data_IF_971927610972
#
_entry.id   IF_971927610972
#
_cell.length_a   1.000
_cell.length_b   1.000
_cell.length_c   1.000
_cell.angle_alpha   90.00
_cell.angle_beta   90.00
_cell.angle_gamma   90.00
#
_symmetry.space_group_name_H-M   'P 1'
#
loop_
_entity.id
_entity.type
_entity.pdbx_description
1 polymer ?
#
# COMPACT_ATOMS: atom_id res chain seq x y z
N UNK A 1 35.95 -5.20 24.71
CA UNK A 1 36.13 -5.50 23.28
C UNK A 1 37.21 -6.29 22.99
N UNK A 2 37.07 -7.59 22.30
CA UNK A 2 38.45 -7.81 21.75
C UNK A 2 38.59 -7.46 20.25
N UNK A 3 39.64 -7.58 19.98
CA UNK A 3 40.49 -6.37 18.73
C UNK A 3 40.56 -7.52 17.93
N UNK A 4 41.11 -7.48 16.64
CA UNK A 4 41.09 -8.72 15.73
C UNK A 4 42.73 -8.77 16.06
N UNK A 5 43.76 -8.48 16.69
CA UNK A 5 44.87 -8.64 17.06
C UNK A 5 44.65 -10.00 18.36
N UNK A 6 43.73 -9.94 18.78
CA UNK A 6 43.35 -11.22 19.84
C UNK A 6 43.48 -12.27 19.46
N UNK A 7 42.16 -12.42 18.00
CA UNK A 7 42.10 -13.06 17.48
C UNK A 7 43.33 -13.85 16.76
N UNK A 8 44.50 -13.22 16.55
CA UNK A 8 45.70 -13.41 15.41
C UNK A 8 46.19 -14.12 17.03
N UNK A 9 46.40 -13.83 18.12
CA UNK A 9 47.37 -14.16 19.24
C UNK A 9 46.71 -15.27 19.50
N UNK A 10 45.56 -15.74 19.94
CA UNK A 10 44.90 -16.94 19.97
C UNK A 10 44.86 -18.00 19.18
N UNK A 11 44.71 -17.71 17.84
CA UNK A 11 44.51 -18.42 16.91
C UNK A 11 46.22 -18.75 16.04
N UNK A 12 47.17 -18.26 17.27
CA UNK A 12 48.74 -18.41 16.54
C UNK A 12 48.87 -18.36 15.21
N UNK A 13 47.90 -17.43 14.90
CA UNK A 13 48.78 -16.70 13.29
C UNK A 13 48.91 -15.27 13.32
N UNK A 14 49.26 -14.70 12.09
CA UNK A 14 49.77 -13.18 11.97
C UNK A 14 48.71 -12.78 11.63
N UNK A 15 48.53 -11.23 11.94
CA UNK A 15 47.35 -10.05 11.79
C UNK A 15 46.85 -10.26 10.19
N UNK A 16 47.93 -10.69 9.38
CA UNK A 16 47.63 -10.56 7.82
C UNK A 16 46.65 -12.26 7.54
N UNK A 17 47.20 -12.73 8.52
CA UNK A 17 46.56 -14.09 7.81
C UNK A 17 44.79 -14.22 8.40
N UNK A 18 44.50 -13.15 9.53
CA UNK A 18 43.21 -13.11 10.18
C UNK A 18 42.24 -12.59 9.25
N UNK A 19 42.87 -11.46 8.43
CA UNK A 19 42.57 -10.72 7.47
C UNK A 19 42.15 -11.36 6.03
N UNK A 20 42.93 -12.15 5.87
CA UNK A 20 42.78 -13.09 4.43
C UNK A 20 41.40 -14.28 4.98
N UNK A 21 41.54 -14.46 6.15
CA UNK A 21 40.56 -15.79 6.54
C UNK A 21 38.95 -14.85 6.59
N UNK A 22 39.07 -13.75 6.44
CA UNK A 22 37.92 -12.68 7.03
C UNK A 22 37.38 -12.53 5.47
N UNK A 23 38.12 -11.77 4.41
CA UNK A 23 38.11 -11.02 3.50
C UNK A 23 38.42 -11.69 2.43
N UNK A 24 38.70 -13.23 2.27
CA UNK A 24 38.74 -13.97 1.22
C UNK A 24 40.14 -13.63 0.30
N UNK A 25 40.47 -12.91 0.24
CA UNK A 25 41.70 -11.94 -0.55
C UNK A 25 43.17 -13.14 -1.25
N UNK A 26 42.89 -14.18 -0.27
CA UNK A 26 44.14 -14.65 -0.48
C UNK A 26 43.62 -16.61 0.48
N UNK A 27 44.03 -17.60 -0.95
CA UNK A 27 43.89 -18.89 0.14
C UNK A 27 44.52 -19.18 1.30
N UNK A 28 43.87 -19.67 2.34
CA UNK A 28 44.39 -20.45 3.44
C UNK A 28 44.00 -21.80 3.72
N UNK A 29 44.99 -22.61 4.04
CA UNK A 29 44.55 -23.81 4.76
C UNK A 29 43.58 -24.24 5.42
N UNK A 30 42.48 -25.06 5.53
CA UNK A 30 41.33 -25.12 6.01
C UNK A 30 41.94 -25.25 7.46
N UNK A 31 42.92 -26.02 7.81
CA UNK A 31 43.40 -25.94 9.67
C UNK A 31 43.14 -24.73 9.72
N UNK A 32 43.57 -23.31 9.06
CA UNK A 32 44.21 -22.63 9.41
C UNK A 32 42.95 -21.58 9.23
N UNK A 33 41.98 -21.91 8.47
CA UNK A 33 40.78 -21.50 8.81
C UNK A 33 39.91 -21.66 10.11
N UNK A 34 39.85 -23.24 10.60
CA UNK A 34 39.41 -23.48 11.41
C UNK A 34 39.70 -23.13 12.81
N UNK A 35 41.14 -22.74 12.86
CA UNK A 35 41.53 -22.07 14.33
C UNK A 35 41.14 -20.75 14.18
N UNK A 36 41.08 -20.08 13.46
CA UNK A 36 40.99 -18.79 13.27
C UNK A 36 39.10 -18.32 13.50
N UNK A 37 38.07 -19.63 13.28
CA UNK A 37 37.04 -19.58 13.37
C UNK A 37 36.84 -19.55 15.13
N UNK A 38 37.97 -20.71 15.37
CA UNK A 38 37.47 -21.61 17.07
C UNK A 38 37.81 -19.64 17.93
N UNK A 39 39.14 -19.34 17.35
CA UNK A 39 39.30 -18.04 18.10
C UNK A 39 38.12 -17.25 18.10
N UNK A 40 37.79 -16.84 17.23
CA UNK A 40 36.70 -15.68 17.07
C UNK A 40 35.35 -16.25 18.15
N UNK A 41 35.01 -17.43 18.00
CA UNK A 41 34.19 -17.88 18.72
C UNK A 41 34.38 -18.00 20.17
N UNK A 42 35.57 -17.97 20.52
CA UNK A 42 36.04 -18.03 22.16
C UNK A 42 36.30 -16.68 22.55
N UNK A 43 36.34 -15.57 21.42
CA UNK A 43 37.01 -14.76 22.26
C UNK A 43 35.92 -13.48 22.19
N UNK A 44 34.32 -14.34 21.52
CA UNK A 44 32.98 -13.48 21.39
C UNK A 44 33.91 -11.99 20.03
N UNK A 45 34.71 -12.21 18.95
CA UNK A 45 34.93 -11.47 18.39
C UNK A 45 33.81 -11.47 17.04
N UNK A 46 33.32 -10.54 16.88
CA UNK A 46 32.50 -10.13 15.61
C UNK A 46 33.01 -9.17 14.53
N UNK A 47 33.96 -9.36 13.34
CA UNK A 47 34.09 -8.33 12.64
C UNK A 47 33.19 -7.37 12.64
N UNK A 48 33.82 -6.02 13.25
CA UNK A 48 33.37 -4.78 12.57
C UNK A 48 32.98 -4.61 11.09
N UNK A 49 31.44 -4.12 10.92
CA UNK A 49 31.31 -3.90 9.09
C UNK A 49 31.71 -2.59 9.00
N UNK A 50 31.84 -1.29 9.81
CA UNK A 50 32.56 -0.58 10.07
C UNK A 50 33.84 -0.28 9.75
N UNK A 51 34.69 -0.83 10.48
CA UNK A 51 36.08 -1.10 10.20
C UNK A 51 36.52 -2.02 8.88
N UNK A 52 35.62 -2.21 8.41
CA UNK A 52 36.00 -3.36 7.13
C UNK A 52 36.34 -2.27 5.59
N UNK A 53 35.25 -1.45 5.74
CA UNK A 53 34.98 -0.33 4.80
C UNK A 53 35.92 0.54 4.93
N UNK A 54 36.59 1.03 6.20
CA UNK A 54 37.77 2.01 6.75
C UNK A 54 39.06 1.31 6.14
N UNK A 55 39.43 0.18 5.93
CA UNK A 55 40.34 -0.50 5.02
C UNK A 55 40.58 -0.58 3.36
N UNK A 56 38.98 -0.69 2.84
CA UNK A 56 38.62 -1.08 1.57
C UNK A 56 38.49 0.58 1.03
N UNK A 57 37.75 1.22 1.70
CA UNK A 57 37.59 2.78 0.91
C UNK A 57 36.58 2.30 0.49
N UNK A 58 35.31 1.47 0.83
CA UNK A 58 33.80 0.92 0.17
C UNK A 58 33.42 0.81 1.34
N UNK A 59 32.13 1.67 1.99
CA UNK A 59 31.78 1.55 2.67
C UNK A 59 30.43 -0.03 2.57
N UNK A 60 30.37 -0.40 1.13
CA UNK A 60 28.95 -1.01 0.86
C UNK A 60 27.39 -0.58 1.51
N UNK A 61 27.62 0.24 1.11
CA UNK A 61 26.14 1.56 1.84
C UNK A 61 25.91 1.93 0.18
N UNK A 62 25.11 1.47 0.08
CA UNK A 62 24.03 2.73 -1.30
C UNK A 62 22.74 3.77 -0.05
N UNK A 63 22.74 4.69 -0.91
CA UNK A 63 21.78 5.06 -0.49
C UNK A 63 20.36 5.18 -1.90
N UNK A 64 19.24 5.30 -0.80
CA UNK A 64 18.04 5.64 -2.42
C UNK A 64 17.91 7.03 -1.24
N UNK A 65 17.97 8.23 -2.09
CA UNK A 65 17.43 9.04 -2.12
C UNK A 65 15.98 9.44 -2.66
N UNK A 66 15.07 9.44 -1.50
CA UNK A 66 13.45 9.92 -1.92
C UNK A 66 12.63 10.87 -0.97
N UNK A 67 13.03 11.75 -1.86
CA UNK A 67 12.47 13.52 -1.08
C UNK A 67 10.76 13.24 -0.61
N UNK A 68 10.74 13.93 0.63
CA UNK A 68 9.94 13.84 2.18
C UNK A 68 8.36 14.61 0.47
N UNK A 69 7.82 14.25 -0.22
CA UNK A 69 7.00 14.34 -0.44
C UNK A 69 5.47 14.27 0.46
N UNK A 70 4.26 15.21 0.21
CA UNK A 70 3.13 15.59 1.14
C UNK A 70 2.56 14.26 1.26
N UNK A 71 2.78 13.31 0.16
CA UNK A 71 1.67 12.29 0.29
C UNK A 71 2.23 10.59 1.19
N UNK A 72 3.71 10.94 1.24
CA UNK A 72 4.35 9.71 1.84
C UNK A 72 4.90 8.71 0.88
N UNK A 73 5.50 7.88 1.31
CA UNK A 73 5.43 6.18 0.07
C UNK A 73 4.27 5.23 0.13
N UNK A 74 4.07 5.54 -1.22
CA UNK A 74 2.51 4.64 -2.03
C UNK A 74 3.58 2.76 -2.12
N UNK A 75 2.62 2.24 -2.57
CA UNK A 75 2.96 0.90 -2.76
C UNK A 75 3.74 0.92 -3.92
N UNK A 76 3.83 1.13 -4.91
CA UNK A 76 4.74 1.52 -5.62
C UNK A 76 6.26 1.79 -5.54
N UNK A 77 5.78 2.78 -4.60
CA UNK A 77 7.57 3.50 -4.38
C UNK A 77 8.04 2.40 -2.86
N UNK A 78 7.22 1.63 -2.09
CA UNK A 78 7.41 0.71 -1.54
C UNK A 78 8.15 -0.87 -2.18
N UNK A 79 7.52 -0.89 -3.06
CA UNK A 79 8.04 -1.71 -4.41
C UNK A 79 9.25 -1.72 -4.68
N UNK A 80 9.78 -0.37 -5.14
CA UNK A 80 10.90 -0.24 -5.67
C UNK A 80 12.06 -0.09 -4.57
N UNK A 81 11.59 0.62 -3.57
CA UNK A 81 12.80 0.66 -2.40
C UNK A 81 12.65 -1.12 -1.84
N UNK A 82 12.11 -1.94 -1.81
CA UNK A 82 12.38 -3.32 -1.55
C UNK A 82 12.69 -4.24 -2.83
N UNK A 83 12.45 -4.11 -3.98
CA UNK A 83 13.49 -4.05 -5.03
C UNK A 83 14.80 -3.79 -4.61
N UNK A 84 15.06 -2.78 -4.90
CA UNK A 84 16.44 -1.95 -4.62
C UNK A 84 17.34 -2.95 -3.32
N UNK A 85 16.65 -2.63 -2.06
CA UNK A 85 17.12 -3.29 -0.97
C UNK A 85 17.29 -4.48 -1.29
N UNK A 86 16.44 -5.32 -2.34
CA UNK A 86 17.20 -7.03 -2.75
C UNK A 86 18.37 -6.95 -2.97
N UNK A 87 18.13 -6.21 -4.21
CA UNK A 87 19.22 -6.23 -5.04
C UNK A 87 20.76 -5.84 -4.43
N UNK A 88 20.59 -4.98 -3.72
CA UNK A 88 21.58 -4.20 -2.93
C UNK A 88 22.29 -5.36 -2.01
N UNK A 89 21.30 -6.22 -1.14
CA UNK A 89 21.30 -7.33 -0.53
C UNK A 89 22.65 -8.45 -1.30
N UNK A 90 21.56 -8.77 -1.99
CA UNK A 90 22.23 -9.90 -3.15
C UNK A 90 23.60 -9.72 -3.99
N UNK A 91 24.33 -8.32 -3.71
CA UNK A 91 25.42 -7.78 -4.07
C UNK A 91 26.47 -7.22 -2.87
N UNK A 92 26.24 -7.77 -1.74
CA UNK A 92 26.89 -7.57 -0.79
C UNK A 92 26.89 -5.65 -0.41
N UNK A 93 25.70 -5.19 -0.50
CA UNK A 93 25.70 -3.63 -0.13
C UNK A 93 24.29 -3.96 0.83
N UNK A 94 24.19 -2.59 1.66
CA UNK A 94 23.07 -2.30 2.53
C UNK A 94 22.86 -1.35 1.91
N UNK A 95 21.33 -1.19 1.74
CA UNK A 95 20.67 0.17 1.14
C UNK A 95 20.06 0.89 2.45
N UNK A 96 20.03 2.46 2.04
CA UNK A 96 20.06 2.84 3.59
C UNK A 96 18.37 3.75 2.81
N UNK A 97 17.48 4.01 3.26
CA UNK A 97 16.69 4.93 2.61
C UNK A 97 16.91 6.75 3.30
N UNK A 98 17.34 7.99 2.25
CA UNK A 98 17.82 8.71 2.64
C UNK A 98 16.43 9.89 2.63
N UNK A 99 15.91 9.99 3.30
CA UNK A 99 14.97 11.14 3.33
C UNK A 99 15.88 12.69 3.40
N UNK A 100 15.98 13.23 1.65
CA UNK A 100 16.46 14.38 1.91
C UNK A 100 15.17 15.43 1.14
N UNK A 101 15.48 16.80 1.62
CA UNK A 101 14.66 17.23 1.15
C UNK A 101 14.97 17.71 -0.57
N UNK A 102 13.93 17.95 -1.88
CA UNK A 102 14.49 17.36 -2.94
C UNK A 102 14.97 18.57 -3.30
N UNK A 103 15.01 19.87 -2.73
CA UNK A 103 16.08 21.64 -2.91
C UNK A 103 16.93 21.71 -2.88
N UNK A 104 17.25 20.70 -0.99
CA UNK A 104 18.44 20.94 -0.56
C UNK A 104 19.84 20.31 -1.23
N UNK A 105 20.57 20.67 -2.26
CA UNK A 105 22.17 20.40 -2.47
C UNK A 105 23.03 20.27 -1.78
N UNK A 106 23.35 20.66 -0.43
CA UNK A 106 23.83 20.65 0.67
C UNK A 106 24.07 19.33 1.15
N UNK A 107 22.65 19.13 1.29
CA UNK A 107 22.45 17.39 1.79
C UNK A 107 23.53 16.53 1.03
N UNK A 108 22.83 16.55 -0.29
CA UNK A 108 23.51 15.30 -1.29
C UNK A 108 25.34 15.70 -0.94
N UNK A 109 25.52 16.97 -1.21
CA UNK A 109 26.79 16.99 -0.74
C UNK A 109 27.69 16.74 0.43
N UNK A 110 27.10 16.46 1.36
CA UNK A 110 27.37 16.29 2.90
C UNK A 110 27.19 14.45 2.26
N UNK A 111 26.55 14.11 2.09
CA UNK A 111 26.43 12.38 1.99
C UNK A 111 27.63 12.22 1.21
N UNK A 112 28.40 12.31 0.01
CA UNK A 112 29.18 12.57 -0.79
C UNK A 112 30.14 12.38 -0.20
N UNK A 113 30.51 13.93 0.25
CA UNK A 113 31.35 14.52 0.56
C UNK A 113 32.16 13.13 1.94
N UNK A 114 31.53 12.85 3.10
CA UNK A 114 31.32 12.35 4.23
C UNK A 114 31.92 10.82 4.08
N UNK A 115 31.95 9.87 2.54
CA UNK A 115 32.23 8.93 2.15
C UNK A 115 31.40 8.13 3.14
N UNK A 116 29.85 8.09 3.34
CA UNK A 116 28.82 7.70 4.23
C UNK A 116 28.62 6.53 3.24
N UNK A 117 28.52 6.69 2.05
CA UNK A 117 27.73 5.44 0.72
C UNK A 117 29.03 5.69 -0.11
N UNK A 118 28.78 4.38 -0.90
CA UNK A 118 29.40 4.11 -2.22
C UNK A 118 28.81 4.51 -3.66
N UNK A 119 27.22 4.90 -3.47
CA UNK A 119 26.82 5.16 -4.69
C UNK A 119 24.96 5.79 -4.21
N UNK A 120 24.65 6.46 -5.04
CA UNK A 120 23.03 6.95 -4.90
C UNK A 120 22.22 6.45 -6.03
N UNK A 121 21.26 6.42 -5.48
CA UNK A 121 19.73 5.78 -6.50
C UNK A 121 18.60 7.37 -6.16
N UNK A 122 18.68 7.76 -7.15
CA UNK A 122 17.62 8.73 -6.90
C UNK A 122 16.32 8.53 -7.11
N UNK A 123 15.14 8.92 -6.84
CA UNK A 123 13.83 8.80 -6.98
C UNK A 123 13.45 10.49 -6.99
N UNK A 124 12.00 10.08 -7.69
CA UNK A 124 11.48 11.35 -7.97
C UNK A 124 11.77 12.52 -9.11
N UNK A 125 12.60 12.17 -10.15
CA UNK A 125 13.68 12.36 -10.49
C UNK A 125 12.88 13.44 -11.99
N UNK A 126 13.50 14.40 -11.50
CA UNK A 126 12.73 16.29 -12.53
C UNK A 126 13.49 16.29 -13.86
N UNK A 127 13.01 16.41 -14.60
CA UNK A 127 13.15 16.81 -16.43
C UNK A 127 14.85 17.53 -16.32
N UNK A 128 14.72 18.01 -16.02
CA UNK A 128 16.00 18.88 -15.53
C UNK A 128 16.28 19.17 -13.65
N UNK A 129 16.94 18.01 -13.25
CA UNK A 129 17.02 17.59 -12.19
C UNK A 129 18.38 18.12 -11.37
N UNK A 130 18.58 18.91 -10.57
CA UNK A 130 19.92 19.54 -10.12
C UNK A 130 20.75 18.85 -9.21
N UNK A 131 20.33 17.59 -8.88
CA UNK A 131 20.75 16.52 -8.00
C UNK A 131 21.75 15.82 -9.15
N UNK A 132 21.48 15.50 -10.01
CA UNK A 132 21.75 14.91 -11.40
C UNK A 132 23.08 15.57 -11.46
N UNK A 133 23.04 16.93 -11.84
CA UNK A 133 23.74 17.63 -12.29
C UNK A 133 25.08 17.64 -11.00
N UNK A 134 24.74 17.79 -9.80
CA UNK A 134 25.91 18.27 -8.76
C UNK A 134 26.03 16.57 -9.03
N UNK A 135 25.64 15.47 -9.10
CA UNK A 135 26.59 14.31 -8.72
C UNK A 135 26.96 13.91 -9.59
N UNK A 136 27.37 14.85 -10.95
CA UNK A 136 28.15 14.68 -12.61
C UNK A 136 29.17 15.33 -12.12
N UNK A 137 29.19 16.57 -11.52
CA UNK A 137 30.33 17.70 -10.71
C UNK A 137 30.78 17.17 -9.96
N UNK A 138 30.61 16.03 -9.35
CA UNK A 138 31.43 15.68 -8.25
C UNK A 138 31.63 14.13 -8.49
N UNK A 139 31.55 14.18 -9.79
CA UNK A 139 32.00 12.55 -10.35
C UNK A 139 31.78 11.39 -9.38
N UNK A 140 30.53 11.53 -8.55
CA UNK A 140 29.63 10.76 -7.65
C UNK A 140 29.24 9.72 -8.06
N UNK A 141 28.95 8.17 -7.87
CA UNK A 141 28.50 7.34 -8.88
C UNK A 141 26.83 7.26 -8.65
N UNK A 142 25.85 7.51 -9.80
CA UNK A 142 25.08 7.23 -9.03
C UNK A 142 23.74 6.47 -10.13
N UNK A 143 22.49 6.36 -10.26
CA UNK A 143 21.34 5.40 -11.26
C UNK A 143 20.23 6.06 -10.64
N UNK A 144 19.52 6.09 -11.36
CA UNK A 144 17.83 6.77 -11.20
C UNK A 144 17.00 5.72 -11.42
N UNK A 145 15.46 6.46 -10.90
CA UNK A 145 14.49 5.43 -11.07
C UNK A 145 13.58 6.69 -11.17
N UNK A 146 13.30 6.34 -12.79
CA UNK A 146 12.80 7.93 -13.22
C UNK A 146 14.01 8.52 -14.46
N UNK A 147 13.84 9.22 -14.87
CA UNK A 147 14.99 10.01 -16.08
C UNK A 147 14.99 11.83 -16.08
N UNK A 148 16.15 12.28 -15.91
CA UNK A 148 16.46 13.12 -17.06
C UNK A 148 16.16 13.38 -18.73
N UNK A 149 15.47 14.62 -18.97
CA UNK A 149 15.51 14.30 -20.76
C UNK A 149 16.84 14.27 -21.36
N UNK A 150 18.09 14.60 -20.90
CA UNK A 150 19.69 14.38 -22.15
C UNK A 150 19.95 12.92 -21.61
N UNK A 151 19.09 12.15 -21.05
CA UNK A 151 19.89 10.27 -21.25
C UNK A 151 20.71 9.69 -21.46
N UNK A 152 21.15 11.01 -20.65
CA UNK A 152 23.38 10.88 -20.34
C UNK A 152 23.72 9.51 -19.41
N UNK A 153 22.75 9.45 -18.22
CA UNK A 153 23.10 8.44 -17.63
C UNK A 153 21.99 6.97 -17.31
N UNK A 154 22.71 5.89 -15.98
CA UNK A 154 21.86 5.04 -16.08
C UNK A 154 20.68 5.49 -15.16
N UNK A 155 19.52 4.93 -15.64
CA UNK A 155 18.02 4.68 -14.89
C UNK A 155 17.10 3.60 -15.75
N UNK A 156 16.06 3.61 -14.51
CA UNK A 156 15.21 2.35 -14.65
C UNK A 156 13.73 3.53 -14.85
N UNK A 157 13.02 3.18 -15.69
CA UNK A 157 11.79 4.51 -16.12
C UNK A 157 10.54 3.85 -16.43
N UNK A 158 9.67 4.14 -16.07
CA UNK A 158 8.00 3.58 -17.11
C UNK A 158 7.82 4.34 -18.19
N UNK A 159 7.92 3.68 -19.27
CA UNK A 159 7.38 3.67 -20.46
C UNK A 159 5.87 5.17 -20.09
N UNK A 160 6.29 6.55 -19.53
CA UNK A 160 4.45 7.13 -19.39
C UNK A 160 4.16 7.35 -20.74
N UNK A 161 4.26 7.47 -21.93
CA UNK A 161 4.28 7.27 -23.52
C UNK A 161 3.26 6.46 -23.76
N UNK A 162 4.01 5.37 -23.86
CA UNK A 162 3.09 3.82 -23.72
C UNK A 162 1.82 3.50 -23.11
N UNK A 163 2.39 4.17 -21.93
CA UNK A 163 1.31 3.81 -20.67
C UNK A 163 -0.25 4.71 -20.65
N UNK A 164 -0.06 5.90 -21.27
CA UNK A 164 -0.79 6.61 -21.86
C UNK A 164 -1.85 6.51 -22.94
N UNK A 165 -0.82 5.96 -24.25
CA UNK A 165 -1.22 5.43 -25.49
C UNK A 165 -2.13 4.03 -25.32
N UNK A 166 -1.73 3.19 -24.08
CA UNK A 166 -2.41 2.11 -24.04
C UNK A 166 -3.90 2.44 -23.35
N UNK A 167 -3.69 3.09 -22.69
CA UNK A 167 -5.05 3.33 -21.57
C UNK A 167 -5.80 4.57 -22.66
N UNK A 168 -5.02 5.11 -23.36
CA UNK A 168 -6.59 5.76 -24.32
C UNK A 168 -7.19 4.97 -25.39
N UNK A 169 -6.09 4.09 -25.71
CA UNK A 169 -6.37 2.94 -27.27
C UNK A 169 -7.60 2.34 -26.36
N UNK A 170 -7.51 1.70 -25.09
CA UNK A 170 -8.47 0.79 -24.36
C UNK A 170 -9.88 1.74 -24.11
N UNK A 171 -9.79 2.91 -24.34
CA UNK A 171 -11.06 3.70 -23.80
C UNK A 171 -11.72 4.17 -25.05
N UNK A 172 -10.50 4.35 -26.02
CA UNK A 172 -11.27 4.79 -27.73
C UNK A 172 -11.84 3.02 -27.67
N UNK A 173 -11.11 2.50 -28.06
CA UNK A 173 -11.58 0.69 -28.43
C UNK A 173 -12.97 0.38 -27.25
N UNK A 174 -13.21 0.73 -26.10
CA UNK A 174 -14.72 1.00 -25.79
C UNK A 174 -16.04 2.10 -26.25
N UNK A 175 -15.15 2.56 -27.22
CA UNK A 175 -16.27 3.47 -28.24
C UNK A 175 -16.00 4.78 -26.72
N UNK A 176 -15.49 5.42 -26.21
CA UNK A 176 -15.33 6.63 -25.35
C UNK A 176 -14.89 7.40 -26.25
N UNK A 177 -16.01 8.62 -26.82
CA UNK A 177 -14.91 10.20 -27.33
C UNK A 177 -14.30 10.89 -26.76
N UNK A 178 -14.63 11.43 -25.13
CA UNK A 178 -14.86 12.61 -24.87
C UNK A 178 -14.00 11.93 -23.43
N UNK A 179 -12.82 12.38 -22.96
CA UNK A 179 -12.23 11.62 -21.84
C UNK A 179 -11.37 12.30 -21.04
N UNK A 180 -11.79 12.45 -19.79
CA UNK A 180 -10.94 13.45 -18.96
C UNK A 180 -9.81 12.62 -18.22
N UNK A 181 -8.49 13.54 -18.05
CA UNK A 181 -7.54 12.68 -17.42
C UNK A 181 -6.95 13.93 -16.20
N UNK A 182 -6.84 13.42 -15.07
CA UNK A 182 -6.57 13.78 -13.74
C UNK A 182 -5.47 13.23 -13.27
N UNK A 183 -4.50 14.81 -13.86
CA UNK A 183 -2.63 14.43 -13.53
C UNK A 183 -2.30 14.80 -11.80
N UNK A 184 -1.30 15.06 -11.82
CA UNK A 184 -0.79 15.20 -10.72
C UNK A 184 -0.65 16.79 -10.42
N UNK A 185 -0.23 17.13 -8.98
CA UNK A 185 -0.47 18.76 -9.11
C UNK A 185 0.11 19.74 -9.66
N UNK A 186 -0.25 20.88 -9.78
CA UNK A 186 0.03 21.85 -10.81
C UNK A 186 1.87 22.00 -10.17
N UNK A 187 1.62 21.93 -8.76
CA UNK A 187 3.02 22.23 -8.28
C UNK A 187 4.61 21.29 -8.91
N UNK A 188 3.74 20.13 -8.86
CA UNK A 188 4.68 19.19 -9.40
C UNK A 188 5.49 19.42 -10.92
N UNK A 189 4.14 19.47 -11.41
CA UNK A 189 4.76 20.36 -13.29
C UNK A 189 5.25 20.93 -13.50
N UNK A 190 5.08 22.40 -12.56
CA UNK A 190 5.44 23.58 -12.28
C UNK A 190 6.76 23.28 -11.82
N UNK A 191 7.65 21.80 -10.85
CA UNK A 191 8.49 21.63 -10.60
C UNK A 191 9.55 20.64 -11.98
N UNK A 192 8.88 20.49 -12.59
CA UNK A 192 9.28 19.56 -13.87
C UNK A 192 9.61 18.04 -13.53
N UNK A 193 8.53 17.44 -12.78
CA UNK A 193 8.72 16.17 -12.06
C UNK A 193 8.33 15.62 -13.33
N UNK A 194 9.41 14.90 -13.54
CA UNK A 194 8.93 14.14 -14.79
C UNK A 194 8.12 13.23 -15.00
N UNK A 195 7.17 12.12 -14.55
CA UNK A 195 5.85 11.71 -14.44
C UNK A 195 4.77 12.45 -15.06
N UNK A 196 4.87 13.37 -14.09
CA UNK A 196 3.38 14.48 -14.34
C UNK A 196 4.03 15.63 -15.76
N UNK A 197 5.19 15.61 -16.51
CA UNK A 197 5.55 16.17 -17.54
C UNK A 197 5.28 15.37 -18.59
N UNK A 198 6.02 14.18 -18.71
CA UNK A 198 5.71 13.45 -19.73
C UNK A 198 4.11 12.49 -19.79
N UNK A 199 3.42 12.44 -18.87
CA UNK A 199 2.25 11.75 -19.28
C UNK A 199 1.32 12.81 -19.42
N UNK A 200 1.46 14.37 -18.87
CA UNK A 200 0.69 15.19 -19.89
C UNK A 200 0.84 15.50 -21.39
N UNK A 201 2.56 15.58 -21.74
CA UNK A 201 2.84 15.91 -23.07
C UNK A 201 2.24 14.34 -23.95
N UNK A 202 2.04 13.01 -23.37
CA UNK A 202 1.95 11.99 -23.93
C UNK A 202 0.36 12.25 -23.94
N UNK A 203 -1.07 12.71 -22.70
CA UNK A 203 -2.04 12.99 -22.93
C UNK A 203 -2.56 13.87 -24.47
N UNK A 204 -1.43 15.08 -24.52
CA UNK A 204 -2.34 16.11 -25.49
C UNK A 204 -1.46 15.26 -26.89
N UNK A 205 -0.60 14.81 -26.80
CA UNK A 205 -0.13 14.07 -28.40
C UNK A 205 -1.37 13.12 -28.70
N UNK A 206 -1.58 12.34 -28.00
CA UNK A 206 -2.75 11.22 -28.12
C UNK A 206 -3.99 12.01 -28.47
N UNK A 207 -4.36 12.87 -27.66
CA UNK A 207 -5.91 13.47 -28.06
C UNK A 207 -5.55 13.91 -29.82
N UNK A 208 -4.95 14.45 -29.72
CA UNK A 208 -4.71 15.38 -31.03
C UNK A 208 -4.35 14.76 -32.32
N UNK A 209 -3.52 13.16 -32.00
CA UNK A 209 -3.51 12.55 -32.89
C UNK A 209 -4.74 11.53 -33.14
N UNK A 210 -5.67 11.05 -32.66
CA UNK A 210 -6.69 10.24 -32.15
C UNK A 210 -8.24 11.08 -32.26
N UNK A 211 -8.24 12.25 -32.79
CA UNK A 211 -9.21 13.17 -32.84
C UNK A 211 -10.66 12.72 -31.76
N UNK A 212 -9.72 12.44 -30.24
CA UNK A 212 -10.66 12.06 -29.40
C UNK A 212 -10.60 14.09 -28.43
N UNK A 213 -11.90 13.78 -28.33
CA UNK A 213 -12.13 15.07 -27.01
C UNK A 213 -11.52 14.59 -25.47
N UNK A 214 -10.50 15.52 -26.01
CA UNK A 214 -9.75 15.49 -23.79
C UNK A 214 -9.97 16.93 -23.23
N UNK A 215 -9.99 16.14 -22.19
CA UNK A 215 -9.95 17.53 -20.61
C UNK A 215 -8.65 16.74 -19.93
N UNK A 216 -7.37 17.64 -19.69
CA UNK A 216 -6.80 17.28 -18.41
C UNK A 216 -7.12 18.29 -17.34
N UNK A 217 -7.07 17.64 -15.84
CA UNK A 217 -6.59 18.82 -14.80
C UNK A 217 -5.69 18.34 -13.70
N UNK A 218 -5.27 19.05 -13.42
CA UNK A 218 -3.89 18.80 -12.32
C UNK A 218 -5.33 18.92 -10.86
N UNK A 219 -4.14 17.56 -10.03
CA UNK A 219 -5.13 17.16 -9.06
C UNK A 219 -4.32 17.06 -7.84
N UNK A 220 -4.20 17.65 -6.39
CA UNK A 220 -3.50 17.20 -5.34
C UNK A 220 -3.43 16.03 -5.15
N UNK A 221 -2.56 15.26 -4.54
CA UNK A 221 -2.57 13.57 -4.22
C UNK A 221 -3.29 13.03 -3.30
N UNK A 222 -4.60 13.75 -2.78
CA UNK A 222 -4.97 13.68 -1.68
C UNK A 222 -6.47 13.19 -2.11
N UNK A 223 -7.41 12.43 -1.07
CA UNK A 223 -8.29 11.64 -1.56
C UNK A 223 -9.76 12.60 -1.72
N UNK A 224 -9.98 13.97 -1.42
CA UNK A 224 -10.97 14.62 -1.13
C UNK A 224 -10.36 16.08 -2.20
N UNK A 225 -9.48 16.35 -2.76
CA UNK A 225 -8.82 16.77 -4.02
C UNK A 225 -9.15 15.94 -5.37
N UNK A 226 -9.19 14.62 -5.53
CA UNK A 226 -9.89 13.81 -6.37
C UNK A 226 -11.23 14.15 -6.51
N UNK A 227 -11.71 14.05 -4.95
CA UNK A 227 -13.37 13.92 -5.44
C UNK A 227 -13.85 15.39 -5.82
N UNK A 228 -13.06 16.83 -5.39
CA UNK A 228 -13.18 17.80 -5.65
C UNK A 228 -12.99 18.15 -7.35
N UNK A 229 -11.94 17.60 -7.89
CA UNK A 229 -11.82 17.74 -8.76
C UNK A 229 -12.66 16.77 -9.87
N UNK A 230 -13.28 15.86 -9.64
CA UNK A 230 -14.06 14.57 -10.14
C UNK A 230 -15.25 16.03 -10.37
N UNK A 231 -16.09 16.61 -9.33
CA UNK A 231 -17.15 16.92 -9.39
C UNK A 231 -17.00 18.36 -9.94
N UNK A 232 -15.80 18.71 -9.73
CA UNK A 232 -15.72 20.50 -10.85
C UNK A 232 -15.84 19.84 -11.95
N UNK A 233 -14.95 18.58 -12.77
CA UNK A 233 -15.44 18.03 -14.27
C UNK A 233 -17.13 17.52 -14.35
N UNK A 234 -17.49 16.68 -13.64
CA UNK A 234 -18.68 16.53 -14.10
C UNK A 234 -20.01 17.60 -13.89
N UNK A 235 -19.64 18.67 -13.44
CA UNK A 235 -20.73 20.04 -13.25
C UNK A 235 -20.42 20.70 -14.38
N UNK A 236 -19.01 20.63 -15.20
CA UNK A 236 -18.83 21.33 -16.92
C UNK A 236 -19.17 20.58 -17.24
N UNK A 237 -19.17 18.89 -17.15
CA UNK A 237 -19.12 17.96 -18.60
C UNK A 237 -20.00 16.85 -17.90
N UNK A 238 -21.14 17.35 -17.84
CA UNK A 238 -22.41 16.00 -17.40
C UNK A 238 -22.37 14.96 -18.43
N UNK A 239 -21.32 14.43 -18.16
CA UNK A 239 -21.51 12.60 -18.77
C UNK A 239 -20.95 11.72 -17.40
N UNK A 240 -22.01 10.76 -17.07
CA UNK A 240 -22.36 9.84 -16.38
C UNK A 240 -21.79 8.56 -16.99
N UNK A 241 -20.51 8.06 -16.50
CA UNK A 241 -19.87 7.09 -16.45
C UNK A 241 -18.59 6.58 -15.95
N UNK A 242 -18.57 6.21 -14.49
CA UNK A 242 -16.96 5.69 -14.40
C UNK A 242 -16.49 4.14 -14.64
N UNK A 243 -15.81 3.83 -15.36
CA UNK A 243 -15.84 2.54 -15.93
C UNK A 243 -14.27 2.14 -15.21
N UNK A 244 -14.40 0.45 -14.75
CA UNK A 244 -12.90 -0.13 -14.00
C UNK A 244 -12.74 -1.02 -14.98
N UNK A 245 -11.40 -1.21 -15.53
CA UNK A 245 -10.97 -2.15 -16.00
C UNK A 245 -11.41 -3.45 -15.41
N UNK A 246 -12.09 -4.60 -16.68
CA UNK A 246 -12.73 -5.43 -16.40
C UNK A 246 -13.07 -6.75 -17.53
N UNK A 247 -12.07 -8.09 -17.27
CA UNK A 247 -12.49 -9.19 -18.15
C UNK A 247 -12.96 -10.21 -18.00
N UNK A 248 -13.72 -11.71 -18.37
CA UNK A 248 -13.52 -12.80 -17.89
C UNK A 248 -13.06 -13.99 -18.39
N UNK A 249 -12.05 -14.63 -17.43
CA UNK A 249 -11.32 -15.12 -17.86
C UNK A 249 -11.14 -16.22 -16.22
N UNK A 250 -11.23 -17.44 -17.15
CA UNK A 250 -11.62 -18.73 -16.03
C UNK A 250 -9.66 -19.05 -15.61
N UNK A 251 -10.18 -18.56 -14.22
CA UNK A 251 -8.44 -18.58 -12.93
C UNK A 251 -8.78 -18.43 -11.76
N UNK A 252 -7.91 -19.23 -10.94
CA UNK A 252 -8.42 -19.46 -9.65
C UNK A 252 -7.67 -18.60 -8.78
N UNK A 253 -8.12 -17.41 -8.86
CA UNK A 253 -7.50 -15.74 -7.97
C UNK A 253 -8.50 -14.86 -8.66
N UNK A 254 -9.38 -14.15 -7.83
CA UNK A 254 -10.19 -13.14 -8.49
C UNK A 254 -9.44 -11.63 -8.43
N UNK A 255 -9.65 -11.00 -9.69
CA UNK A 255 -9.29 -9.61 -10.13
C UNK A 255 -10.15 -9.07 -10.99
N UNK A 256 -10.96 -7.47 -11.13
CA UNK A 256 -11.77 -7.16 -11.33
C UNK A 256 -12.09 -7.44 -12.78
N UNK A 257 -13.48 -7.81 -13.33
CA UNK A 257 -13.86 -8.07 -14.38
C UNK A 257 -15.45 -8.18 -14.90
N UNK A 258 -16.12 -8.69 -14.27
CA UNK A 258 -17.42 -9.58 -15.08
C UNK A 258 -18.72 -8.52 -14.91
N UNK A 259 -20.04 -8.77 -15.26
CA UNK A 259 -20.94 -8.27 -15.21
C UNK A 259 -21.14 -8.67 -13.73
N UNK A 260 -21.78 -7.24 -13.06
CA UNK A 260 -21.90 -6.71 -11.57
C UNK A 260 -23.23 -6.99 -11.26
N UNK A 261 -24.38 -6.75 -12.31
CA UNK A 261 -25.57 -7.04 -12.00
C UNK A 261 -25.58 -8.31 -11.49
N UNK A 262 -27.11 -8.22 -10.49
CA UNK A 262 -27.63 -9.47 -9.66
C UNK A 262 -27.21 -11.09 -10.04
N UNK A 263 -28.11 -10.68 -11.36
CA UNK A 263 -28.45 -11.18 -12.56
C UNK A 263 -27.37 -12.43 -13.31
N UNK A 264 -26.37 -11.51 -12.85
CA UNK A 264 -25.04 -12.32 -13.72
C UNK A 264 -24.13 -13.07 -12.79
N UNK A 265 -25.15 -13.84 -11.81
CA UNK A 265 -24.51 -14.86 -10.61
C UNK A 265 -25.36 -15.80 -10.57
N UNK A 266 -26.13 -16.22 -11.38
CA UNK A 266 -27.20 -17.40 -11.86
C UNK A 266 -28.24 -17.36 -10.86
N UNK A 267 -29.58 -17.92 -11.26
CA UNK A 267 -30.69 -18.06 -10.68
C UNK A 267 -30.79 -18.04 -9.11
N UNK A 268 -30.01 -18.94 -8.43
CA UNK A 268 -30.11 -19.08 -6.95
C UNK A 268 -29.44 -17.77 -6.31
N UNK A 269 -28.06 -16.77 -6.90
CA UNK A 269 -27.87 -15.96 -6.26
C UNK A 269 -28.67 -14.61 -6.60
N UNK A 270 -28.47 -14.65 -7.92
CA UNK A 270 -29.61 -13.44 -8.13
C UNK A 270 -30.60 -13.51 -6.80
N UNK A 271 -31.96 -14.59 -6.53
CA UNK A 271 -32.46 -14.25 -5.82
C UNK A 271 -32.29 -13.81 -4.62
N UNK A 272 -30.76 -14.43 -3.43
CA UNK A 272 -30.33 -14.66 -2.82
C UNK A 272 -29.89 -12.53 -2.55
N UNK A 273 -29.53 -11.98 -3.49
CA UNK A 273 -29.04 -10.64 -3.65
C UNK A 273 -30.36 -9.88 -4.11
N UNK A 274 -31.30 -10.38 -4.37
CA UNK A 274 -32.12 -9.34 -4.65
C UNK A 274 -33.33 -8.93 -3.09
N UNK A 275 -33.29 -10.18 -2.64
CA UNK A 275 -33.61 -9.56 -1.23
C UNK A 275 -32.57 -8.79 -0.08
N UNK A 276 -31.46 -9.17 -0.41
CA UNK A 276 -30.59 -8.59 0.58
C UNK A 276 -30.36 -7.06 -0.04
N UNK A 277 -30.67 -7.03 -1.50
CA UNK A 277 -30.91 -5.33 -2.07
C UNK A 277 -31.86 -4.73 -1.23
N UNK A 278 -33.10 -5.69 -1.11
CA UNK A 278 -34.33 -5.09 -0.63
C UNK A 278 -33.78 -5.02 0.66
N UNK A 279 -33.88 -5.27 1.80
CA UNK A 279 -33.69 -5.81 2.81
C UNK A 279 -32.38 -3.99 3.02
N UNK A 280 -31.48 -4.00 2.19
CA UNK A 280 -30.46 -2.27 2.36
C UNK A 280 -31.69 -1.49 1.71
N UNK A 281 -32.28 -1.49 1.01
CA UNK A 281 -33.01 0.13 0.93
C UNK A 281 -34.17 0.13 1.98
N UNK A 282 -34.39 -0.83 2.44
CA UNK A 282 -35.34 -0.80 4.17
C UNK A 282 -34.17 -0.34 4.92
N UNK A 283 -32.96 -0.42 4.79
CA UNK A 283 -32.16 0.22 5.75
C UNK A 283 -31.43 1.36 5.74
N UNK A 284 -32.20 1.82 4.44
CA UNK A 284 -31.55 3.05 3.83
C UNK A 284 -31.42 4.25 4.89
N UNK A 285 -32.50 4.28 5.46
CA UNK A 285 -33.40 5.61 6.80
C UNK A 285 -32.57 5.77 7.97
N UNK A 286 -32.10 4.46 8.00
CA UNK A 286 -31.26 4.34 8.94
C UNK A 286 -29.66 4.84 9.23
N UNK A 287 -29.28 4.43 7.83
CA UNK A 287 -27.98 4.22 7.52
C UNK A 287 -27.61 5.66 7.07
N UNK A 288 -28.82 6.52 6.32
CA UNK A 288 -28.38 7.61 6.63
C UNK A 288 -28.54 8.95 7.63
N UNK A 289 -29.09 8.57 8.84
CA UNK A 289 -28.98 8.79 10.28
C UNK A 289 -27.99 8.50 10.27
N UNK A 290 -27.16 7.31 10.81
CA UNK A 290 -25.62 7.22 11.40
C UNK A 290 -24.55 8.14 10.28
N UNK A 291 -25.21 8.15 8.88
CA UNK A 291 -23.90 9.10 8.39
C UNK A 291 -24.13 10.56 8.59
N UNK A 292 -25.22 10.77 9.03
CA UNK A 292 -25.57 12.20 10.17
C UNK A 292 -24.84 12.68 10.90
N UNK A 293 -24.81 11.59 11.72
CA UNK A 293 -24.10 11.46 13.29
C UNK A 293 -22.81 11.55 13.57
N UNK A 294 -22.44 10.47 11.94
CA UNK A 294 -20.72 10.70 11.76
C UNK A 294 -20.14 11.65 11.40
N UNK A 295 -20.86 12.69 10.85
CA UNK A 295 -20.64 14.03 9.88
C UNK A 295 -20.37 14.65 11.56
N UNK A 296 -21.66 14.77 12.25
CA UNK A 296 -21.47 15.85 13.45
C UNK A 296 -20.64 15.70 14.83
N UNK A 297 -20.68 14.52 15.16
CA UNK A 297 -20.24 14.00 16.47
C UNK A 297 -18.45 12.89 15.90
N UNK A 298 -18.14 12.45 14.98
CA UNK A 298 -17.36 12.00 14.33
C UNK A 298 -17.43 10.74 14.96
N UNK A 299 -18.78 10.21 15.11
CA UNK A 299 -19.30 8.42 15.61
C UNK A 299 -19.11 7.40 14.47
N UNK A 300 -18.30 6.52 14.00
CA UNK A 300 -18.57 5.83 12.75
C UNK A 300 -19.93 4.96 12.77
N UNK A 301 -20.40 4.95 11.35
CA UNK A 301 -21.21 3.62 11.58
C UNK A 301 -21.08 2.29 11.65
N UNK A 302 -20.00 2.15 11.24
CA UNK A 302 -19.18 0.55 12.18
C UNK A 302 -18.52 0.71 13.21
N UNK A 303 -19.08 0.13 14.12
CA UNK A 303 -18.56 -0.09 15.68
C UNK A 303 -17.50 -0.94 16.29
N UNK A 304 -16.85 -1.17 16.34
CA UNK A 304 -16.27 -2.17 17.13
C UNK A 304 -17.05 -2.60 18.75
N UNK A 305 -17.13 -3.46 19.26
CA UNK A 305 -18.35 -4.03 20.64
C UNK A 305 -17.40 -3.02 21.92
N UNK A 306 -16.15 -2.79 21.93
CA UNK A 306 -16.19 -2.36 23.15
C UNK A 306 -16.28 -0.88 23.06
N UNK A 307 -16.27 -0.08 21.84
CA UNK A 307 -17.16 1.26 21.90
C UNK A 307 -18.72 1.21 22.12
N UNK A 308 -19.21 -0.02 21.90
CA UNK A 308 -20.64 0.31 22.55
C UNK A 308 -21.15 0.00 23.95
N UNK A 309 -20.04 -1.40 24.45
CA UNK A 309 -19.97 -2.11 25.53
C UNK A 309 -18.73 -2.07 26.23
N UNK A 310 -18.57 -0.86 26.69
CA UNK A 310 -16.83 -0.65 27.01
C UNK A 310 -16.91 -1.24 29.12
N UNK A 311 -18.05 -1.53 29.73
CA UNK A 311 -18.15 -2.29 30.66
C UNK A 311 -17.87 -3.81 30.41
N UNK A 312 -18.16 -4.43 29.24
CA UNK A 312 -18.45 -5.92 29.05
C UNK A 312 -16.62 -5.58 28.56
N UNK A 313 -15.29 -6.68 29.39
CA UNK A 313 -14.43 -6.52 28.95
C UNK A 313 -14.23 -7.84 28.26
N UNK A 314 -15.31 -8.32 27.87
CA UNK A 314 -15.30 -9.80 26.40
C UNK A 314 -14.91 -9.15 24.99
N UNK A 315 -16.03 -7.77 25.27
CA UNK A 315 -16.13 -7.10 23.96
C UNK A 315 -14.92 -6.23 23.06
N UNK A 316 -13.62 -6.32 24.04
CA UNK A 316 -12.88 -5.95 23.76
C UNK A 316 -11.59 -7.28 22.87
N UNK A 317 -11.53 -8.48 23.59
CA UNK A 317 -11.64 -9.34 22.78
C UNK A 317 -12.27 -9.96 21.01
N UNK A 318 -13.39 -9.77 20.85
CA UNK A 318 -13.94 -9.81 20.09
C UNK A 318 -13.59 -8.82 18.33
N UNK A 319 -13.02 -9.46 17.81
CA UNK A 319 -12.27 -8.93 16.56
C UNK A 319 -13.32 -9.43 15.26
N UNK A 320 -14.68 -10.84 15.35
CA UNK A 320 -15.25 -10.90 14.41
C UNK A 320 -16.35 -10.78 14.48
N UNK A 321 -17.12 -9.65 15.17
CA UNK A 321 -18.50 -9.09 15.39
C UNK A 321 -18.41 -7.54 15.50
N UNK A 322 -19.48 -6.76 14.81
CA UNK A 322 -19.61 -5.18 14.89
C UNK A 322 -20.80 -4.74 15.37
N UNK A 323 -21.31 -3.82 16.01
CA UNK A 323 -22.12 -2.92 15.53
C UNK A 323 -22.15 -2.04 14.54
N UNK A 324 -24.01 -1.83 13.81
CA UNK A 324 -24.11 -1.40 12.97
C UNK A 324 -24.65 -0.04 13.34
N UNK A 325 -24.36 1.24 13.74
CA UNK A 325 -24.87 1.87 15.30
C UNK A 325 -25.06 1.47 16.16
N UNK A 326 -25.85 2.05 16.88
CA UNK A 326 -26.63 1.69 18.57
C UNK A 326 -27.10 0.45 18.63
N UNK A 327 -27.62 0.06 17.67
CA UNK A 327 -28.84 -0.88 17.46
C UNK A 327 -28.81 -2.22 16.82
N UNK A 328 -27.92 -2.67 15.96
CA UNK A 328 -27.63 -3.89 15.53
C UNK A 328 -25.96 -4.30 15.30
N UNK A 329 -26.33 -5.52 16.27
CA UNK A 329 -25.10 -6.55 16.47
C UNK A 329 -25.10 -7.72 14.80
N UNK A 330 -24.07 -7.67 13.99
CA UNK A 330 -23.69 -8.09 13.00
C UNK A 330 -22.60 -8.94 13.09
N UNK A 331 -22.61 -10.24 12.83
CA UNK A 331 -21.22 -11.46 12.78
C UNK A 331 -21.72 -12.30 11.44
N UNK A 332 -20.30 -11.79 10.69
CA UNK A 332 -20.21 -12.01 9.51
C UNK A 332 -19.79 -13.74 9.24
N UNK A 333 -20.23 -14.27 8.53
CA UNK A 333 -19.40 -15.79 8.41
C UNK A 333 -17.81 -15.75 7.69
N UNK A 334 -17.15 -15.78 8.01
CA UNK A 334 -15.43 -15.76 7.61
C UNK A 334 -15.40 -17.03 7.28
N UNK A 335 -15.38 -18.27 7.34
CA UNK A 335 -14.99 -19.20 6.52
C UNK A 335 -15.94 -19.78 5.34
N UNK A 336 -15.28 -20.46 4.22
CA UNK A 336 -15.79 -20.77 3.19
C UNK A 336 -16.82 -22.48 3.74
N UNK A 337 -17.94 -22.38 3.50
CA UNK A 337 -18.52 -23.42 3.58
C UNK A 337 -19.03 -23.81 5.13
N UNK A 338 -19.17 -22.69 5.92
CA UNK A 338 -19.72 -22.81 7.39
C UNK A 338 -21.62 -22.59 7.54
N UNK A 339 -22.30 -23.27 7.64
CA UNK A 339 -23.55 -22.72 8.05
C UNK A 339 -23.94 -22.54 9.43
N UNK A 340 -22.90 -22.72 10.23
CA UNK A 340 -23.48 -22.24 11.81
C UNK A 340 -22.53 -21.29 12.25
N UNK A 341 -22.88 -20.54 13.30
CA UNK A 341 -21.85 -19.57 13.77
C UNK A 341 -21.90 -19.25 15.21
N UNK A 342 -20.52 -19.71 15.84
CA UNK A 342 -20.71 -18.86 17.35
C UNK A 342 -20.74 -17.58 17.57
N UNK A 343 -20.90 -16.78 17.73
CA UNK A 343 -21.10 -15.34 18.25
C UNK A 343 -21.51 -15.21 19.94
N UNK A 344 -20.81 -13.95 20.12
CA UNK A 344 -21.09 -13.20 21.46
C UNK A 344 -22.03 -12.04 21.51
N UNK A 345 -22.86 -12.31 22.76
CA UNK A 345 -24.11 -11.18 22.86
C UNK A 345 -23.32 -10.50 23.98
N UNK A 346 -22.99 -9.36 23.73
CA UNK A 346 -22.53 -7.95 24.51
C UNK A 346 -24.06 -8.09 26.40
N UNK A 347 -23.01 -8.35 27.50
CA UNK A 347 -23.53 -8.17 28.53
C UNK A 347 -24.84 -6.71 28.52
N UNK A 348 -25.50 -6.95 29.74
CA UNK A 348 -26.49 -5.73 30.12
C UNK A 348 -27.28 -5.26 29.46
N UNK A 349 -27.84 -6.46 28.48
CA UNK A 349 -29.03 -6.09 27.64
C UNK A 349 -29.66 -7.58 27.24
N UNK A 350 -30.74 -7.83 26.87
CA UNK A 350 -31.19 -8.87 26.07
C UNK A 350 -31.40 -8.74 24.12
N UNK A 351 -31.20 -9.91 23.54
CA UNK A 351 -30.63 -9.62 22.24
C UNK A 351 -31.60 -9.99 21.35
N UNK A 352 -32.23 -9.47 20.45
CA UNK A 352 -33.27 -10.57 19.55
C UNK A 352 -32.67 -10.82 18.12
N UNK A 353 -33.11 -12.26 17.49
CA UNK A 353 -32.31 -12.27 16.53
C UNK A 353 -33.40 -11.39 15.45
N UNK A 354 -32.74 -10.94 14.62
CA UNK A 354 -33.40 -10.19 13.77
C UNK A 354 -34.10 -11.23 12.67
N UNK A 355 -34.33 -12.55 12.12
CA UNK A 355 -34.49 -12.97 11.51
C UNK A 355 -36.08 -13.87 12.13
N UNK A 356 -35.76 -15.00 13.43
CA UNK A 356 -36.30 -15.28 13.81
C UNK A 356 -37.40 -14.73 14.86
N UNK A 357 -36.84 -13.99 15.77
CA UNK A 357 -37.05 -12.90 16.79
C UNK A 357 -37.34 -13.28 17.76
N UNK A 358 -36.19 -14.96 17.68
CA UNK A 358 -35.92 -15.01 19.17
C UNK A 358 -35.10 -14.24 20.00
N UNK A 359 -35.14 -14.27 21.92
CA UNK A 359 -34.80 -13.83 22.29
C UNK A 359 -33.69 -14.38 23.20
N UNK A 360 -32.44 -13.85 23.60
CA UNK A 360 -31.41 -14.25 24.20
C UNK A 360 -30.84 -13.00 25.49
N UNK A 361 -30.42 -13.51 26.35
CA UNK A 361 -29.76 -12.88 27.76
C UNK A 361 -28.49 -12.69 27.05
N UNK A 362 -27.63 -11.45 26.74
CA UNK A 362 -26.76 -10.92 26.96
C UNK A 362 -25.76 -11.63 27.70
N UNK A 363 -24.43 -11.59 27.63
CA UNK A 363 -23.13 -11.92 28.47
C UNK A 363 -22.83 -13.33 28.14
N UNK A 364 -23.09 -13.89 27.55
CA UNK A 364 -22.99 -15.34 26.28
C UNK A 364 -22.58 -15.80 25.44
N UNK A 365 -22.12 -16.61 25.25
CA UNK A 365 -21.87 -16.89 23.43
C UNK A 365 -23.20 -18.16 23.14
N UNK A 366 -23.59 -17.68 22.19
CA UNK A 366 -24.77 -18.70 21.44
C UNK A 366 -24.28 -19.37 19.97
N UNK A 367 -24.56 -20.13 19.90
CA UNK A 367 -24.57 -20.90 18.27
C UNK A 367 -25.48 -21.23 17.50
N UNK A 368 -25.26 -20.23 16.32
CA UNK A 368 -26.57 -19.74 15.81
C UNK A 368 -26.94 -20.29 14.27
N UNK A 369 -27.47 -21.00 13.41
CA UNK A 369 -27.78 -21.16 11.88
C UNK A 369 -27.56 -19.54 11.23
N UNK A 370 -26.30 -19.98 10.12
CA UNK A 370 -25.52 -18.87 9.13
C UNK A 370 -26.11 -20.05 8.15
N UNK A 371 -27.08 -19.82 7.54
CA UNK A 371 -27.56 -20.01 5.96
C UNK A 371 -27.11 -19.13 5.01
N UNK A 372 -26.81 -20.03 3.54
CA UNK A 372 -26.01 -18.71 2.40
C UNK A 372 -27.04 -17.64 2.27
N UNK A 373 -27.99 -17.69 2.08
CA UNK A 373 -28.84 -16.12 2.57
C UNK A 373 -28.80 -15.46 3.43
N UNK A 374 -28.36 -15.59 4.63
CA UNK A 374 -28.45 -14.76 5.50
C UNK A 374 -26.98 -15.06 6.75
N UNK A 375 -26.74 -14.16 6.97
CA UNK A 375 -26.01 -13.16 8.08
C UNK A 375 -26.49 -13.63 9.56
N UNK A 376 -26.23 -13.90 10.60
CA UNK A 376 -26.71 -13.62 12.12
C UNK A 376 -26.70 -12.02 12.32
N UNK A 377 -27.42 -11.33 12.65
CA UNK A 377 -28.06 -10.21 12.40
C UNK A 377 -28.34 -9.81 14.26
N UNK A 378 -28.43 -9.72 15.17
CA UNK A 378 -29.13 -9.32 16.53
C UNK A 378 -29.02 -7.98 16.33
N UNK A 379 -30.79 -7.55 17.23
CA UNK A 379 -31.37 -6.34 17.54
C UNK A 379 -31.15 -6.08 18.74
N UNK A 380 -30.96 -4.72 19.74
CA UNK A 380 -31.29 -4.58 20.94
C UNK A 380 -32.75 -5.65 20.95
N UNK A 381 -32.81 -5.82 22.38
CA UNK A 381 -34.55 -6.24 22.75
C UNK A 381 -35.75 -4.72 22.62
N UNK A 382 -36.79 -4.77 21.82
CA UNK A 382 -37.17 -3.67 21.62
C UNK A 382 -37.15 -2.39 20.42
N UNK A 383 -35.98 -3.11 19.77
CA UNK A 383 -35.68 -2.22 18.60
C UNK A 383 -36.62 -2.09 17.60
N UNK A 384 -36.57 -0.49 17.06
CA UNK A 384 -37.39 -0.24 16.34
C UNK A 384 -37.40 -1.17 14.59
N UNK A 385 -36.09 -1.47 14.82
CA UNK A 385 -35.95 -2.46 13.37
C UNK A 385 -36.14 -3.35 13.19
N UNK A 386 -37.25 -4.32 13.92
CA UNK A 386 -37.48 -5.74 13.94
C UNK A 386 -38.12 -6.16 12.66
N UNK A 387 -39.11 -4.83 12.21
CA UNK A 387 -39.81 -4.74 10.77
C UNK A 387 -38.98 -4.82 9.67
N UNK A 388 -37.97 -4.19 10.01
CA UNK A 388 -37.09 -4.38 8.27
C UNK A 388 -36.50 -5.77 7.97
N UNK A 389 -36.66 -6.48 9.04
CA UNK A 389 -35.93 -7.69 8.49
C UNK A 389 -37.10 -8.95 8.24
N UNK A 390 -38.43 -8.42 8.81
CA UNK A 390 -39.48 -9.18 8.01
C UNK A 390 -39.36 -9.17 6.44
N UNK A 391 -39.87 -10.43 5.79
CA UNK A 391 -39.83 -10.78 4.10
C UNK A 391 -41.02 -9.23 4.12
N UNK A 392 -40.69 -8.81 3.26
CA UNK A 392 -42.19 -8.18 2.37
C UNK A 392 -42.66 -8.74 1.14
N UNK A 393 -43.82 -9.33 1.74
CA UNK A 393 -45.28 -10.21 1.36
C UNK A 393 -45.38 -9.39 -0.25
#
# INVERSE_FOLDING_TARGET
MSRMLDVAKRAKVSLSTVSYALNGKRPISEKTRQRIVKAMTELGYRPHPLARGLASKHTRILAILFPTVERGLGITELDFVASAAHAASTNGYHLVVWSAETNDPHELQQLTQQGLVDGVILMEVHVNDMRVNLLRELKFPFTMIGRCDDDRDGYVDIDFKQTVDEALSYLAGLGHTDIAFLNQSRMSYEAGYGPVVRTKAAFEERIYLSGLKGVMRFCRPLPQAGYEAFNALIKKHPVLRLHGYRFPLTGPMPRSGAQNEVWSFGEATYAILKDLLALRERLRPYLHELMQVATERGMPPLRPLFLEFPEDPICETIEDQFMIGPEMLIAPVLCKGSRQRKIYLPAGLNWMDAWSGDVYSGGRSIEIPAPLERIPVFLKAGSRFRNVFKPVS
#
